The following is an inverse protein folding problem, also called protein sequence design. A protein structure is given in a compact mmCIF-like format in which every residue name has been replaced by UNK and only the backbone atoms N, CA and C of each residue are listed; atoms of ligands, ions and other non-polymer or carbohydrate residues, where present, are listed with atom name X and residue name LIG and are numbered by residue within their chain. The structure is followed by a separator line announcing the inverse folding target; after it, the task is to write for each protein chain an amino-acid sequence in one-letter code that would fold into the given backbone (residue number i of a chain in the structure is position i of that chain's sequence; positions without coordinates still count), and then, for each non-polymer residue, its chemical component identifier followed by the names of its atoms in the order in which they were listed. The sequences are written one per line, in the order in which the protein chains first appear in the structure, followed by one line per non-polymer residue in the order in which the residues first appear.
data_IF_305387978837
#
_entry.id   IF_305387978837
#
_cell.length_a   1.000
_cell.length_b   1.000
_cell.length_c   1.000
_cell.angle_alpha   90.00
_cell.angle_beta   90.00
_cell.angle_gamma   90.00
#
_symmetry.space_group_name_H-M   'P 1'
#
loop_
_entity.id
_entity.type
_entity.pdbx_description
1 polymer ?
#
# COMPACT_ATOMS: atom_id res chain seq x y z
N UNK A 1 -0.45 -12.76 -4.26
CA UNK A 1 -0.36 -12.25 -2.71
C UNK A 1 0.00 -10.82 -2.09
N UNK A 2 -1.27 -10.09 -1.19
CA UNK A 2 -0.59 -8.67 -1.19
C UNK A 2 -0.11 -9.14 0.25
N UNK A 3 0.78 -8.70 0.33
CA UNK A 3 1.80 -8.34 1.92
C UNK A 3 1.67 -6.74 2.54
N UNK A 4 1.32 -6.84 3.70
CA UNK A 4 1.99 -5.74 4.61
C UNK A 4 2.55 -5.96 5.63
N UNK A 5 3.93 -5.77 5.94
CA UNK A 5 5.25 -5.71 6.54
C UNK A 5 5.74 -5.01 7.75
N UNK A 6 4.66 -3.74 7.86
CA UNK A 6 4.95 -2.74 8.53
C UNK A 6 6.28 -2.33 9.52
N UNK A 7 7.11 -2.63 8.15
CA UNK A 7 8.21 -2.44 8.99
C UNK A 7 9.23 -1.69 9.89
N UNK A 8 8.26 -0.40 10.00
CA UNK A 8 8.53 0.51 11.16
C UNK A 8 8.37 0.33 12.59
N UNK A 9 7.79 -0.86 12.49
CA UNK A 9 7.45 -1.56 13.85
C UNK A 9 8.70 -2.54 14.81
N UNK A 10 9.82 -3.14 13.78
CA UNK A 10 11.02 -3.59 13.43
C UNK A 10 11.83 -3.01 13.61
N UNK A 11 11.76 -2.06 12.76
CA UNK A 11 13.31 -1.19 12.55
C UNK A 11 13.78 -0.11 13.84
N UNK A 12 14.48 -0.22 14.35
CA UNK A 12 15.67 -0.54 15.73
C UNK A 12 17.20 0.02 15.01
N UNK A 13 17.73 1.53 15.37
CA UNK A 13 18.78 1.68 15.04
C UNK A 13 19.55 1.00 14.02
N UNK A 14 19.07 1.25 13.04
CA UNK A 14 19.47 1.13 11.83
C UNK A 14 19.72 -0.39 10.98
N UNK A 15 18.58 -1.32 12.04
CA UNK A 15 18.21 -2.52 11.36
C UNK A 15 17.05 -3.23 11.54
N UNK A 16 16.97 -4.03 11.23
CA UNK A 16 15.36 -4.91 11.22
C UNK A 16 15.09 -6.28 11.85
N UNK A 17 14.96 -6.01 13.32
CA UNK A 17 15.02 -6.59 14.18
C UNK A 17 13.61 -7.55 14.19
N UNK A 18 13.94 -8.84 13.93
CA UNK A 18 13.13 -10.08 14.25
C UNK A 18 12.86 -10.60 15.22
N UNK A 19 13.83 -10.30 16.13
CA UNK A 19 13.69 -10.79 17.96
C UNK A 19 12.51 -10.19 18.20
N UNK A 20 12.23 -9.31 17.73
CA UNK A 20 10.40 -8.79 18.33
C UNK A 20 9.42 -9.57 18.59
N UNK A 21 9.05 -10.40 16.91
CA UNK A 21 8.17 -11.92 16.85
C UNK A 21 9.10 -12.98 17.26
N UNK A 22 10.12 -13.16 17.05
CA UNK A 22 11.15 -14.93 16.94
C UNK A 22 11.55 -14.96 18.41
N UNK A 23 11.65 -14.07 19.27
CA UNK A 23 12.38 -13.99 20.25
C UNK A 23 14.02 -14.14 20.07
N UNK A 24 14.65 -14.77 20.65
CA UNK A 24 16.14 -14.89 20.92
C UNK A 24 16.75 -15.73 19.62
N UNK A 25 15.83 -16.27 18.57
CA UNK A 25 16.04 -17.28 17.14
C UNK A 25 15.70 -15.84 16.26
N UNK A 26 15.34 -14.70 16.46
CA UNK A 26 14.73 -14.00 15.20
C UNK A 26 16.59 -13.52 15.34
N UNK A 27 16.45 -13.08 13.68
CA UNK A 27 17.44 -12.26 13.26
C UNK A 27 17.64 -11.50 13.69
N UNK A 28 18.67 -10.17 13.22
CA UNK A 28 18.79 -8.97 12.91
C UNK A 28 19.11 -8.51 11.70
N UNK A 29 18.28 -8.23 10.46
CA UNK A 29 18.99 -7.74 9.15
C UNK A 29 19.07 -6.36 8.96
N UNK A 30 20.28 -5.84 8.27
CA UNK A 30 20.91 -4.65 7.87
C UNK A 30 19.82 -4.24 6.48
N UNK A 31 19.27 -3.13 6.20
CA UNK A 31 18.71 -2.71 5.00
C UNK A 31 18.65 -3.65 3.83
N UNK A 32 20.31 -3.79 3.47
CA UNK A 32 20.91 -5.02 2.05
C UNK A 32 20.10 -6.37 2.85
N UNK A 33 20.06 -7.04 3.34
CA UNK A 33 19.72 -8.26 4.26
C UNK A 33 18.21 -8.08 3.78
N UNK A 34 17.64 -7.43 4.35
CA UNK A 34 15.97 -6.89 4.59
C UNK A 34 15.11 -6.89 3.04
N UNK A 35 16.03 -6.22 2.19
CA UNK A 35 15.69 -6.03 0.65
C UNK A 35 16.06 -7.38 -0.09
N UNK A 36 17.28 -8.14 0.38
CA UNK A 36 17.51 -9.64 -0.33
C UNK A 36 16.39 -10.71 0.09
N UNK A 37 15.90 -10.50 1.64
CA UNK A 37 14.61 -11.39 1.98
C UNK A 37 13.37 -11.01 1.53
N UNK A 38 13.06 -9.61 0.92
CA UNK A 38 11.93 -9.52 0.22
C UNK A 38 11.72 -10.24 -1.18
N UNK A 39 13.35 -10.02 -1.83
CA UNK A 39 13.34 -10.17 -2.99
C UNK A 39 12.97 -11.84 -3.36
N UNK A 40 13.32 -12.80 -2.23
CA UNK A 40 13.91 -14.21 -2.13
C UNK A 40 12.13 -14.66 -1.77
N UNK A 41 11.10 -13.82 -0.97
CA UNK A 41 10.24 -14.24 -0.70
C UNK A 41 9.13 -13.70 -2.05
N UNK A 42 9.09 -12.80 -3.07
CA UNK A 42 8.47 -12.50 -3.94
C UNK A 42 9.22 -13.42 -5.46
N UNK A 43 10.21 -14.32 -5.07
CA UNK A 43 10.69 -15.01 -6.00
C UNK A 43 10.02 -16.72 -5.86
N UNK A 44 9.84 -16.99 -4.09
CA UNK A 44 9.40 -18.05 -3.99
C UNK A 44 7.85 -18.01 -3.86
N UNK A 45 7.22 -16.78 -3.51
CA UNK A 45 5.69 -17.25 -4.01
C UNK A 45 5.16 -16.23 -4.69
N UNK A 46 3.93 -16.05 -5.27
CA UNK A 46 3.24 -15.08 -5.73
C UNK A 46 2.30 -14.37 -5.39
N UNK A 47 3.63 -13.44 -4.49
CA UNK A 47 3.46 -12.03 -4.24
C UNK A 47 3.79 -10.92 -4.93
N UNK A 48 2.57 -10.37 -5.04
CA UNK A 48 2.41 -9.66 -6.05
C UNK A 48 3.05 -7.84 -5.59
N UNK A 49 2.23 -7.57 -4.42
CA UNK A 49 2.25 -6.54 -3.66
C UNK A 49 2.89 -6.91 -2.21
N UNK A 50 3.81 -5.58 -1.85
CA UNK A 50 4.83 -5.41 -0.37
C UNK A 50 4.29 -3.76 0.16
N UNK A 51 3.48 -4.08 1.08
CA UNK A 51 3.12 -2.66 1.39
C UNK A 51 4.25 -2.49 3.03
N UNK A 52 4.88 -1.14 3.02
CA UNK A 52 5.99 -1.24 4.19
C UNK A 52 6.75 -2.21 4.28
N UNK A 53 7.26 -2.24 2.91
CA UNK A 53 8.24 -3.37 3.02
C UNK A 53 9.57 -2.72 3.72
N UNK A 54 9.60 -1.48 4.10
CA UNK A 54 10.96 -0.90 4.62
C UNK A 54 10.41 0.24 5.80
N UNK A 55 11.14 0.56 6.21
CA UNK A 55 10.75 1.51 7.88
C UNK A 55 10.51 3.12 6.70
N UNK A 56 9.90 3.90 7.42
CA UNK A 56 9.03 4.77 7.12
C UNK A 56 10.51 6.62 6.94
N UNK A 57 11.29 6.03 7.89
CA UNK A 57 12.72 6.19 8.17
C UNK A 57 13.61 6.16 7.49
N UNK A 58 13.48 4.93 6.87
CA UNK A 58 14.59 4.51 5.68
C UNK A 58 14.44 4.63 4.24
N UNK A 59 14.53 5.72 3.57
CA UNK A 59 14.39 6.57 2.80
C UNK A 59 15.62 5.79 1.58
N UNK A 60 16.43 5.75 1.98
CA UNK A 60 17.51 4.87 1.45
C UNK A 60 17.33 3.43 0.96
N UNK A 61 16.49 3.00 1.72
CA UNK A 61 16.45 1.65 1.63
C UNK A 61 15.68 0.94 0.82
N UNK A 62 14.46 2.03 1.13
CA UNK A 62 12.95 2.05 0.52
C UNK A 62 13.90 2.60 -1.31
N UNK A 63 14.45 3.48 -1.44
CA UNK A 63 14.92 3.50 -3.06
C UNK A 63 15.78 2.36 -3.82
N UNK A 64 16.47 1.29 -2.90
CA UNK A 64 17.19 0.43 -3.24
C UNK A 64 16.00 -0.61 -3.24
N UNK A 65 15.34 -0.97 -2.40
CA UNK A 65 14.09 -1.84 -2.75
C UNK A 65 13.78 -1.36 -3.56
N UNK A 66 13.14 -0.09 -4.23
CA UNK A 66 12.24 -0.05 -5.45
C UNK A 66 13.26 -0.12 -6.47
N UNK A 67 14.29 0.10 -6.51
CA UNK A 67 15.05 -0.26 -7.95
C UNK A 67 15.41 -1.70 -8.13
N UNK A 68 15.30 -2.92 -6.98
CA UNK A 68 15.93 -3.77 -7.22
C UNK A 68 14.63 -4.72 -7.51
N UNK A 69 13.31 -4.40 -7.21
CA UNK A 69 12.55 -5.22 -7.28
C UNK A 69 10.95 -4.68 -7.69
N UNK A 70 11.11 -2.85 -7.46
CA UNK A 70 10.02 -2.39 -8.43
C UNK A 70 9.37 -2.64 -9.85
N UNK A 71 10.23 -3.58 -10.40
CA UNK A 71 9.85 -3.52 -11.57
C UNK A 71 9.01 -5.33 -11.70
N UNK A 72 8.96 -5.87 -10.67
CA UNK A 72 7.99 -7.32 -10.28
C UNK A 72 7.07 -7.15 -9.29
N UNK A 73 7.14 -6.62 -8.96
CA UNK A 73 6.13 -6.37 -7.40
C UNK A 73 5.70 -4.77 -6.70
N UNK A 74 4.62 -4.50 -6.76
CA UNK A 74 3.74 -3.14 -6.17
C UNK A 74 4.55 -3.25 -4.63
N UNK A 75 5.41 -1.88 -4.79
CA UNK A 75 5.34 -1.21 -3.14
C UNK A 75 4.53 -0.34 -3.09
N UNK A 76 4.04 -0.10 -1.74
CA UNK A 76 2.73 0.54 -1.30
C UNK A 76 3.55 1.00 -0.55
N UNK A 77 4.13 2.76 -0.09
CA UNK A 77 4.07 3.44 0.66
C UNK A 77 2.70 3.81 1.88
N UNK A 78 2.54 3.29 3.31
CA UNK A 78 1.22 3.59 4.14
C UNK A 78 2.33 4.31 4.79
N UNK A 79 3.01 4.05 5.66
CA UNK A 79 3.79 5.14 7.02
C UNK A 79 4.31 5.89 6.32
N UNK A 80 5.23 5.75 4.72
CA UNK A 80 6.16 6.24 4.67
C UNK A 80 5.46 7.61 3.55
N UNK A 81 4.37 7.17 3.24
CA UNK A 81 3.93 8.52 2.47
C UNK A 81 2.55 9.20 3.38
N UNK A 82 1.90 8.81 4.03
CA UNK A 82 0.47 8.71 5.36
C UNK A 82 -0.52 9.53 4.05
N UNK A 83 -0.98 8.98 3.18
CA UNK A 83 -1.59 10.05 2.41
C UNK A 83 -0.97 11.62 1.88
N UNK A 84 -0.17 11.58 1.90
CA UNK A 84 0.67 13.27 2.59
C UNK A 84 1.55 13.49 1.15
N UNK A 85 1.05 14.58 0.43
CA UNK A 85 1.53 14.88 -1.08
C UNK A 85 2.85 15.41 -0.80
N UNK A 86 3.43 15.74 0.39
CA UNK A 86 4.39 15.98 0.54
C UNK A 86 5.31 14.90 0.25
N UNK A 87 5.31 14.13 1.32
CA UNK A 87 5.73 13.28 1.51
C UNK A 87 5.95 11.97 0.04
N UNK A 88 4.73 12.13 -0.78
CA UNK A 88 4.48 11.59 -2.02
C UNK A 88 5.59 12.20 -2.94
N UNK A 89 5.66 13.50 -2.75
CA UNK A 89 6.60 14.31 -3.94
C UNK A 89 8.31 13.97 -3.50
N UNK A 90 8.64 13.70 -2.05
CA UNK A 90 9.87 13.41 -1.93
C UNK A 90 10.05 11.77 -2.46
N UNK A 91 9.09 10.69 -2.29
CA UNK A 91 9.19 9.60 -2.83
C UNK A 91 9.36 9.54 -4.25
N UNK A 92 8.72 10.42 -5.01
CA UNK A 92 8.57 10.66 -6.65
C UNK A 92 10.22 10.66 -6.70
N UNK A 93 10.46 11.90 -6.17
CA UNK A 93 11.77 12.68 -6.35
C UNK A 93 13.34 11.65 -6.05
N UNK A 94 12.69 10.58 -4.88
CA UNK A 94 14.15 9.95 -4.81
C UNK A 94 13.79 8.56 -4.73
N UNK A 95 12.34 8.50 -6.08
CA UNK A 95 12.42 7.21 -6.69
C UNK A 95 12.02 5.51 -5.88
N UNK A 96 11.24 6.16 -4.39
CA UNK A 96 11.11 5.41 -3.33
C UNK A 96 9.66 4.87 -3.50
N UNK A 97 9.48 3.30 -3.62
CA UNK A 97 7.98 2.88 -3.71
C UNK A 97 7.65 3.35 -5.14
N UNK A 98 6.57 2.50 -5.53
CA UNK A 98 5.59 2.78 -6.80
C UNK A 98 4.18 2.61 -6.61
N UNK A 99 3.54 2.76 -5.37
CA UNK A 99 2.23 2.95 -5.00
C UNK A 99 1.98 2.99 -3.69
N UNK A 100 1.10 3.77 -3.25
CA UNK A 100 0.63 4.68 -1.96
C UNK A 100 -0.90 4.01 -1.58
N UNK A 101 -1.04 4.02 0.03
CA UNK A 101 -1.90 3.52 0.56
C UNK A 101 -2.71 4.91 0.75
N UNK A 102 -3.99 5.05 0.27
CA UNK A 102 -4.81 5.99 0.07
C UNK A 102 -5.56 6.07 1.56
N UNK A 103 -5.58 6.54 3.26
CA UNK A 103 -6.15 6.90 3.82
C UNK A 103 -7.00 8.43 4.23
N UNK A 104 -8.55 8.61 3.68
CA UNK A 104 -8.86 9.54 3.28
C UNK A 104 -8.63 10.68 5.01
N UNK A 105 -9.10 9.85 6.37
CA UNK A 105 -8.37 10.43 7.60
C UNK A 105 -7.34 10.42 7.97
N UNK A 106 -6.63 10.31 7.43
CA UNK A 106 -4.88 10.00 7.91
C UNK A 106 -4.59 11.85 7.25
N UNK A 107 -4.77 12.09 6.22
CA UNK A 107 -4.43 13.89 5.73
C UNK A 107 -5.48 14.72 6.54
N UNK A 108 -7.09 14.32 6.17
CA UNK A 108 -8.05 14.78 7.11
C UNK A 108 -9.15 15.15 6.05
N UNK A 109 -9.01 15.87 4.69
CA UNK A 109 -10.05 16.67 4.00
C UNK A 109 -10.36 15.91 2.66
N UNK A 110 -10.92 15.78 2.01
CA UNK A 110 -11.64 14.92 0.46
C UNK A 110 -10.33 15.54 -0.40
N UNK A 111 -10.04 17.10 -0.13
CA UNK A 111 -9.77 18.18 -1.62
C UNK A 111 -8.38 17.63 -1.04
N UNK A 112 -7.90 16.96 0.08
CA UNK A 112 -5.86 16.83 0.35
C UNK A 112 -5.64 15.56 -0.46
N UNK A 113 -6.74 14.44 0.14
CA UNK A 113 -6.91 13.06 -0.49
C UNK A 113 -7.19 12.73 -2.11
N UNK A 114 -7.66 13.63 -2.87
CA UNK A 114 -7.52 14.16 -4.31
C UNK A 114 -6.31 14.50 -4.81
N UNK A 115 -5.68 15.08 -4.37
CA UNK A 115 -4.48 16.26 -4.88
C UNK A 115 -3.73 15.01 -4.54
N UNK A 116 -3.24 13.98 -3.51
CA UNK A 116 -2.46 13.17 -3.44
C UNK A 116 -2.50 11.66 -4.39
N UNK A 117 -3.62 11.77 -4.64
CA UNK A 117 -4.20 10.14 -5.53
C UNK A 117 -3.75 10.64 -7.09
N UNK A 118 -4.00 12.25 -7.46
CA UNK A 118 -3.93 12.96 -8.80
C UNK A 118 -2.46 13.05 -8.82
N UNK A 119 -1.67 13.52 -7.90
CA UNK A 119 -0.05 13.43 -7.93
C UNK A 119 0.33 12.04 -8.51
N UNK A 120 -0.03 11.07 -7.73
CA UNK A 120 0.54 9.44 -7.84
C UNK A 120 0.39 8.92 -9.29
N UNK A 121 -0.79 9.15 -9.92
CA UNK A 121 -1.01 9.00 -10.78
C UNK A 121 -0.26 9.35 -11.92
N UNK A 122 -0.40 10.86 -12.19
CA UNK A 122 0.68 11.77 -12.59
C UNK A 122 2.20 11.01 -13.14
N UNK A 123 2.37 10.62 -11.51
CA UNK A 123 3.97 10.20 -11.57
C UNK A 123 3.96 8.79 -12.13
N UNK A 124 2.49 8.40 -12.41
CA UNK A 124 2.90 6.69 -12.56
C UNK A 124 2.73 5.21 -11.64
N UNK A 125 2.45 6.26 -10.33
CA UNK A 125 2.10 5.38 -8.74
C UNK A 125 1.18 4.75 -8.57
N UNK A 126 0.81 3.79 -8.38
CA UNK A 126 -0.45 3.15 -8.03
C UNK A 126 -1.31 3.70 -6.61
N UNK A 127 -2.74 3.56 -6.68
CA UNK A 127 -3.12 4.07 -5.99
C UNK A 127 -3.53 2.87 -5.10
N UNK A 128 -3.80 2.42 -4.03
CA UNK A 128 -4.84 1.04 -2.94
C UNK A 128 -5.47 2.16 -1.53
N UNK A 129 -6.68 2.24 -2.20
CA UNK A 129 -7.67 2.88 -1.70
C UNK A 129 -7.98 1.85 -0.07
N UNK A 130 -7.88 2.51 0.84
CA UNK A 130 -7.33 1.84 2.04
C UNK A 130 -8.60 1.85 3.40
N UNK A 131 -9.52 1.01 4.23
CA UNK A 131 -9.64 1.56 5.13
C UNK A 131 -8.89 1.58 6.72
N UNK A 132 -9.85 2.03 7.60
CA UNK A 132 -8.55 1.87 8.87
C UNK A 132 -9.06 0.69 9.57
N UNK A 133 -8.31 0.70 10.53
CA UNK A 133 -8.82 -0.48 11.80
C UNK A 133 -9.96 -0.58 12.46
N UNK A 134 -10.24 0.88 13.19
CA UNK A 134 -11.19 0.79 13.42
C UNK A 134 -12.30 1.41 12.48
N UNK A 135 -13.57 0.87 12.09
CA UNK A 135 -14.54 1.18 10.95
C UNK A 135 -15.56 0.94 11.43
N UNK A 136 -16.60 2.01 10.29
CA UNK A 136 -18.15 1.87 10.35
C UNK A 136 -19.08 1.42 9.14
N UNK A 137 -19.73 0.91 9.15
CA UNK A 137 -20.62 0.53 7.72
C UNK A 137 -20.46 1.96 6.67
N UNK A 138 -19.74 3.25 7.02
CA UNK A 138 -19.97 3.85 6.23
C UNK A 138 -18.98 3.83 4.78
N UNK A 139 -19.57 3.56 3.19
CA UNK A 139 -18.91 2.83 2.32
C UNK A 139 -18.43 3.70 1.42
N UNK A 140 -18.25 4.99 1.45
CA UNK A 140 -17.41 6.10 0.67
C UNK A 140 -16.22 5.78 0.06
N UNK A 141 -15.60 5.02 0.91
CA UNK A 141 -14.01 4.65 0.30
C UNK A 141 -14.05 3.79 -1.18
N UNK A 142 -15.46 2.87 -1.14
CA UNK A 142 -15.53 2.12 -2.12
C UNK A 142 -15.97 3.45 -3.42
N UNK A 143 -16.93 4.07 -3.44
CA UNK A 143 -16.93 4.75 -4.50
C UNK A 143 -15.69 5.91 -4.57
N UNK A 144 -14.96 6.55 -4.02
CA UNK A 144 -13.67 7.15 -3.83
C UNK A 144 -12.93 5.93 -5.09
N UNK A 145 -12.96 5.09 -4.33
CA UNK A 145 -11.68 3.68 -5.31
C UNK A 145 -12.05 3.74 -6.83
N UNK A 146 -13.67 3.31 -6.93
CA UNK A 146 -13.86 3.91 -8.66
C UNK A 146 -14.16 5.15 -9.29
N UNK A 147 -14.60 5.76 -8.51
CA UNK A 147 -14.19 7.55 -9.02
C UNK A 147 -13.01 7.94 -9.61
N UNK A 148 -11.77 7.22 -8.43
CA UNK A 148 -10.53 7.87 -8.88
C UNK A 148 -9.67 6.91 -9.89
N UNK A 149 -10.46 5.59 -10.32
CA UNK A 149 -10.23 4.50 -11.03
C UNK A 149 -8.89 4.00 -10.37
N UNK A 150 -8.68 4.14 -8.88
CA UNK A 150 -7.64 3.51 -7.87
C UNK A 150 -7.20 1.80 -8.56
N UNK A 151 -8.53 1.40 -8.62
CA UNK A 151 -7.63 -0.35 -9.35
C UNK A 151 -7.78 -1.15 -8.29
N UNK A 152 -7.27 -0.51 -7.36
CA UNK A 152 -7.11 -1.44 -5.66
C UNK A 152 -8.12 -0.62 -4.66
N UNK A 153 -8.41 -1.28 -3.92
CA UNK A 153 -9.22 -1.14 -2.28
C UNK A 153 -8.66 -2.47 -1.40
N UNK A 154 -8.17 -1.99 -0.03
CA UNK A 154 -7.79 -2.53 0.99
C UNK A 154 -9.27 -2.21 2.36
N UNK A 155 -9.85 -3.41 2.09
CA UNK A 155 -11.27 -3.13 3.02
C UNK A 155 -11.39 -4.10 3.99
N UNK A 156 -10.49 -5.00 4.05
CA UNK A 156 -10.38 -5.77 5.48
C UNK A 156 -11.27 -7.34 4.63
N UNK A 157 -11.48 -7.96 5.48
CA UNK A 157 -12.20 -9.88 4.94
C UNK A 157 -13.74 -9.31 4.58
N UNK A 158 -14.15 -10.73 3.92
CA UNK A 158 -15.56 -11.20 3.94
C UNK A 158 -16.18 -11.19 5.21
N UNK A 159 -15.77 -10.74 6.28
CA UNK A 159 -16.51 -11.20 7.53
C UNK A 159 -17.29 -10.26 8.54
N UNK A 160 -17.03 -9.46 8.90
CA UNK A 160 -17.04 -8.07 9.33
C UNK A 160 -18.36 -7.52 8.23
N UNK A 161 -19.69 -6.76 9.13
CA UNK A 161 -20.63 -5.52 8.47
C UNK A 161 -19.68 -4.85 7.89
N UNK A 162 -19.06 -3.80 8.89
CA UNK A 162 -18.70 -2.41 8.39
C UNK A 162 -17.41 -2.59 7.32
N UNK A 163 -16.94 -4.14 6.86
CA UNK A 163 -16.20 -4.63 6.05
C UNK A 163 -16.75 -5.30 4.43
N UNK A 164 -17.81 -5.43 4.49
CA UNK A 164 -19.32 -5.70 3.60
C UNK A 164 -20.09 -4.80 3.46
N UNK A 165 -19.95 -3.87 3.96
CA UNK A 165 -20.69 -2.54 3.44
C UNK A 165 -20.10 -1.84 2.68
N UNK A 166 -18.36 -1.85 2.56
CA UNK A 166 -17.63 -1.45 0.63
C UNK A 166 -17.47 -2.35 -0.10
N UNK A 167 -17.73 -4.14 -0.26
CA UNK A 167 -18.25 -4.85 -0.69
C UNK A 167 -19.05 -4.75 -1.50
N UNK A 168 -20.23 -4.03 -0.33
CA UNK A 168 -21.83 -4.49 -1.21
C UNK A 168 -22.08 -2.94 -1.90
N UNK A 169 -21.25 -1.85 -1.58
CA UNK A 169 -21.24 -0.91 -2.59
C UNK A 169 -20.72 -1.05 -3.42
N UNK A 170 -19.43 -1.81 -3.72
CA UNK A 170 -18.72 -2.24 -5.19
C UNK A 170 -19.32 -2.35 -5.89
N UNK A 171 -20.35 -3.82 -5.70
CA UNK A 171 -21.93 -4.53 -6.29
C UNK A 171 -22.70 -3.67 -7.13
N UNK A 172 -23.02 -2.51 -6.57
CA UNK A 172 -23.62 -1.53 -6.00
C UNK A 172 -23.55 -0.57 -7.59
N UNK A 173 -22.27 -0.12 -7.32
CA UNK A 173 -21.91 0.08 -8.16
C UNK A 173 -21.77 -0.10 -9.95
N UNK A 174 -21.21 -1.56 -9.61
CA UNK A 174 -20.99 -2.66 -10.82
C UNK A 174 -22.18 -2.44 -11.56
N UNK A 175 -23.44 -2.58 -10.57
CA UNK A 175 -24.97 -2.38 -11.19
C UNK A 175 -25.32 -1.57 -12.05
N UNK A 176 -24.80 0.14 -11.53
CA UNK A 176 -25.18 1.28 -11.98
C UNK A 176 -24.28 1.18 -13.41
N UNK A 177 -23.13 0.47 -13.25
CA UNK A 177 -22.23 0.97 -14.62
C UNK A 177 -22.98 -0.22 -15.65
N UNK A 178 -23.03 -1.15 -15.50
CA UNK A 178 -23.82 -2.35 -16.35
C UNK A 178 -22.36 -2.72 -17.36
N UNK A 179 -22.76 -2.73 -18.41
CA UNK A 179 -21.70 -3.02 -19.71
C UNK A 179 -20.15 -2.30 -19.63
N UNK A 180 -20.07 -0.81 -18.93
CA UNK A 180 -19.44 0.21 -18.67
C UNK A 180 -18.41 -0.53 -18.00
N UNK A 181 -18.33 -1.01 -16.77
CA UNK A 181 -18.21 -1.68 -15.68
C UNK A 181 -16.56 -2.49 -16.02
N UNK A 182 -15.70 -2.14 -15.94
CA UNK A 182 -14.35 -2.87 -15.78
C UNK A 182 -13.82 -3.37 -14.57
N UNK A 183 -13.65 -4.70 -14.12
CA UNK A 183 -12.78 -5.15 -13.53
C UNK A 183 -11.48 -4.52 -13.21
N UNK A 184 -10.75 -3.67 -12.54
CA UNK A 184 -9.68 -3.46 -12.80
C UNK A 184 -8.30 -4.18 -12.59
N UNK A 185 -8.46 -5.52 -12.40
CA UNK A 185 -7.25 -6.15 -12.26
C UNK A 185 -6.05 -5.67 -13.59
N UNK A 186 -4.99 -5.46 -13.02
CA UNK A 186 -3.88 -5.54 -14.03
C UNK A 186 -2.48 -6.33 -13.23
N UNK A 187 -2.22 -7.58 -13.78
CA UNK A 187 -1.06 -7.66 -13.29
C UNK A 187 -0.21 -6.84 -12.87
N UNK A 188 0.30 -6.68 -11.51
CA UNK A 188 1.40 -5.95 -11.45
C UNK A 188 2.76 -6.62 -12.53
N UNK A 189 3.08 -6.61 -13.45
CA UNK A 189 4.77 -7.24 -13.94
C UNK A 189 5.48 -5.95 -14.38
#
# INVERSE_FOLDING_TARGET
IGMDCASSEFYRDGVYDYTVFEGEKGCRRTADEQIDYLEQLITKYPIDSIEDGMSENDWEGWRRLTERIGGRCQHVGDDLFVTNAEFLSRGIAEDCANAILIKVNQIGSLSETMDAIEMAHRHGYATVTSHRSGETEDATIADIAVATNSGQIKTGSLSRSDRMAKYNQLLRIEEELGDLAVYGYKRIR
#
